data_IF_076672910035
#
_entry.id   IF_076672910035
#
_cell.length_a   1.000
_cell.length_b   1.000
_cell.length_c   1.000
_cell.angle_alpha   90.00
_cell.angle_beta   90.00
_cell.angle_gamma   90.00
#
_symmetry.space_group_name_H-M   'P 1'
#
loop_
_entity.id
_entity.type
_entity.pdbx_description
1 polymer ?
#
# COMPACT_ATOMS: atom_id res chain seq x y z
N UNK A 1 40.42 -36.16 -24.29
CA UNK A 1 39.93 -35.67 -22.58
C UNK A 1 39.09 -34.07 -22.24
N UNK A 2 39.31 -33.25 -23.48
CA UNK A 2 38.21 -31.90 -22.99
C UNK A 2 36.70 -32.27 -23.28
N UNK A 3 35.79 -33.15 -23.56
CA UNK A 3 34.53 -33.47 -23.63
C UNK A 3 34.28 -33.30 -22.40
N UNK A 4 34.79 -34.22 -21.16
CA UNK A 4 34.33 -33.84 -20.00
C UNK A 4 34.08 -33.32 -19.06
N UNK A 5 34.78 -31.99 -19.24
CA UNK A 5 34.81 -30.73 -18.36
C UNK A 5 33.90 -29.74 -19.22
N UNK A 6 33.58 -29.54 -20.47
CA UNK A 6 32.63 -28.53 -21.15
C UNK A 6 31.01 -29.37 -20.56
N UNK A 7 30.94 -30.99 -20.11
CA UNK A 7 29.50 -31.65 -19.47
C UNK A 7 29.29 -31.07 -18.12
N UNK A 8 30.76 -31.30 -17.28
CA UNK A 8 30.44 -30.89 -15.57
C UNK A 8 30.27 -28.73 -15.53
N UNK A 9 30.70 -28.10 -16.48
CA UNK A 9 29.98 -26.69 -16.56
C UNK A 9 29.05 -26.68 -16.39
N UNK A 10 28.56 -27.05 -17.72
CA UNK A 10 26.57 -27.06 -17.68
C UNK A 10 25.91 -27.65 -16.77
N UNK A 11 26.00 -28.85 -16.10
CA UNK A 11 25.77 -29.66 -15.01
C UNK A 11 25.78 -28.38 -13.48
N UNK A 12 26.85 -28.00 -13.63
CA UNK A 12 27.37 -26.58 -12.66
C UNK A 12 26.35 -25.81 -12.65
N UNK A 13 26.07 -25.01 -13.71
CA UNK A 13 24.95 -24.19 -14.20
C UNK A 13 23.91 -24.22 -13.73
N UNK A 14 23.44 -25.48 -14.43
CA UNK A 14 22.14 -26.04 -14.01
C UNK A 14 21.42 -26.31 -12.78
N UNK A 15 22.35 -26.70 -11.69
CA UNK A 15 22.33 -26.93 -10.91
C UNK A 15 22.36 -26.03 -9.75
N UNK A 16 23.19 -24.59 -10.02
CA UNK A 16 23.07 -23.12 -9.93
C UNK A 16 21.88 -22.77 -10.17
N UNK A 17 21.00 -22.83 -11.19
CA UNK A 17 19.94 -22.16 -11.86
C UNK A 17 18.76 -23.12 -10.94
N UNK A 18 18.81 -24.29 -10.89
CA UNK A 18 17.59 -25.28 -9.94
C UNK A 18 17.58 -24.67 -9.03
N UNK A 19 18.90 -24.24 -7.61
CA UNK A 19 18.98 -23.72 -6.82
C UNK A 19 18.42 -22.48 -6.65
N UNK A 20 18.65 -21.30 -7.44
CA UNK A 20 18.23 -20.27 -7.67
C UNK A 20 16.75 -20.55 -7.78
N UNK A 21 16.20 -21.09 -8.24
CA UNK A 21 14.74 -21.06 -8.85
C UNK A 21 14.31 -22.06 -7.40
N UNK A 22 14.73 -22.83 -6.26
CA UNK A 22 14.76 -23.39 -5.31
C UNK A 22 14.56 -22.38 -3.97
N UNK A 23 15.35 -21.06 -4.12
CA UNK A 23 15.11 -20.30 -3.34
C UNK A 23 13.60 -19.07 -3.51
N UNK A 24 13.20 -19.00 -4.54
CA UNK A 24 11.99 -18.77 -4.36
C UNK A 24 11.08 -19.33 -3.28
N UNK A 25 11.37 -18.95 -2.35
CA UNK A 25 10.27 -19.25 -1.52
C UNK A 25 8.64 -19.26 -1.73
N UNK A 26 8.27 -20.20 -1.91
CA UNK A 26 6.43 -19.69 -1.85
C UNK A 26 5.65 -18.55 -0.97
N UNK A 27 5.91 -16.99 -0.85
CA UNK A 27 5.55 -16.36 -0.26
C UNK A 27 4.09 -16.76 -0.58
N UNK A 28 2.99 -16.52 0.31
CA UNK A 28 1.91 -16.69 0.04
C UNK A 28 1.13 -14.93 0.16
N UNK A 29 0.47 -14.38 -1.14
CA UNK A 29 -0.25 -13.11 -0.84
C UNK A 29 -0.91 -13.00 0.03
N UNK A 30 -1.42 -14.10 1.07
CA UNK A 30 -2.56 -14.36 2.17
C UNK A 30 -1.97 -14.63 3.39
N UNK A 31 -2.47 -14.00 4.11
CA UNK A 31 -2.69 -14.04 5.64
C UNK A 31 -3.56 -15.00 6.64
N UNK A 32 -3.83 -16.18 7.04
CA UNK A 32 -4.95 -16.77 7.86
C UNK A 32 -4.84 -16.51 8.71
N UNK A 33 -6.31 -16.74 9.63
CA UNK A 33 -6.37 -16.81 11.31
C UNK A 33 -5.28 -17.68 11.93
N UNK A 34 -4.43 -16.94 12.74
CA UNK A 34 -3.57 -17.48 13.38
C UNK A 34 -2.31 -17.39 12.61
N UNK A 35 -1.88 -17.33 11.29
CA UNK A 35 -0.67 -17.50 10.82
C UNK A 35 -0.05 -15.74 11.28
N UNK A 36 1.37 -16.08 11.58
CA UNK A 36 2.15 -15.02 11.89
C UNK A 36 3.57 -14.52 10.97
N UNK A 37 3.47 -13.13 10.24
CA UNK A 37 3.96 -12.18 9.46
C UNK A 37 5.52 -11.95 10.10
N UNK A 38 6.61 -12.23 10.17
CA UNK A 38 7.37 -11.78 11.21
C UNK A 38 8.27 -11.21 10.30
N UNK A 39 9.73 -10.37 10.78
CA UNK A 39 10.89 -10.16 10.13
C UNK A 39 11.18 -10.43 9.43
N UNK A 40 11.35 -12.24 9.46
CA UNK A 40 12.08 -13.43 8.31
C UNK A 40 11.66 -13.84 7.04
N UNK A 41 10.08 -12.77 7.45
CA UNK A 41 8.91 -13.51 6.17
C UNK A 41 8.14 -12.51 5.77
N UNK A 42 7.80 -12.33 4.32
CA UNK A 42 6.70 -11.39 3.77
C UNK A 42 5.66 -11.88 2.81
N UNK A 43 4.58 -11.06 2.64
CA UNK A 43 3.85 -11.61 1.67
C UNK A 43 4.26 -10.96 0.26
N UNK A 44 4.19 -11.27 -0.62
CA UNK A 44 4.25 -10.99 -2.26
C UNK A 44 3.07 -11.11 -2.69
N UNK A 45 2.18 -10.18 -3.48
CA UNK A 45 1.06 -10.11 -4.26
C UNK A 45 1.29 -11.19 -5.62
N UNK A 46 0.23 -11.75 -5.60
CA UNK A 46 0.25 -12.58 -6.80
C UNK A 46 1.03 -12.77 -7.84
N UNK A 47 1.05 -11.46 -8.69
CA UNK A 47 2.69 -11.21 -9.47
C UNK A 47 3.55 -10.71 -9.12
N UNK A 48 4.31 -10.72 -8.17
CA UNK A 48 5.50 -10.33 -7.40
C UNK A 48 5.70 -8.79 -7.54
N UNK A 49 4.74 -7.70 -8.09
CA UNK A 49 4.91 -6.03 -8.28
C UNK A 49 4.79 -5.77 -6.49
N UNK A 50 4.27 -5.89 -5.30
CA UNK A 50 4.15 -5.40 -4.30
C UNK A 50 4.88 -6.49 -3.33
N UNK A 51 5.52 -6.23 -2.46
CA UNK A 51 5.64 -7.18 -0.95
C UNK A 51 5.03 -6.46 0.32
N UNK A 52 5.28 -6.77 1.30
CA UNK A 52 4.37 -6.45 2.41
C UNK A 52 5.37 -7.52 3.49
N UNK A 53 6.25 -6.39 4.69
CA UNK A 53 7.39 -7.00 5.68
C UNK A 53 7.18 -6.04 6.44
N UNK A 54 8.21 -6.57 7.52
CA UNK A 54 8.96 -6.08 8.59
C UNK A 54 10.52 -4.93 8.24
N UNK A 55 10.40 -4.09 8.13
CA UNK A 55 11.77 -3.28 7.62
C UNK A 55 12.35 -2.58 9.00
N UNK A 56 13.53 -2.11 9.58
CA UNK A 56 14.08 -1.03 10.35
C UNK A 56 14.75 0.50 9.61
N UNK A 57 13.71 1.31 10.16
CA UNK A 57 14.47 2.66 8.89
C UNK A 57 14.84 3.65 9.63
N UNK A 58 14.14 3.58 11.08
CA UNK A 58 14.59 4.40 11.99
C UNK A 58 14.82 4.28 13.45
N UNK A 59 16.34 4.48 13.82
CA UNK A 59 16.84 4.11 14.76
C UNK A 59 16.72 2.73 15.84
N UNK A 60 16.67 2.04 14.97
CA UNK A 60 15.73 0.25 15.41
C UNK A 60 14.66 0.49 15.44
N UNK A 61 13.59 1.73 15.17
CA UNK A 61 12.62 0.86 14.58
C UNK A 61 11.93 -0.12 13.70
N UNK A 62 11.11 -0.91 14.15
CA UNK A 62 10.76 -2.05 13.45
C UNK A 62 9.27 -1.49 12.60
N UNK A 63 9.30 -0.83 11.12
CA UNK A 63 7.38 -0.78 10.53
C UNK A 63 6.85 -2.11 9.49
N UNK A 64 5.46 -1.68 9.49
CA UNK A 64 5.44 -3.01 8.62
C UNK A 64 5.21 -1.99 7.58
N UNK A 65 5.72 -2.81 6.66
CA UNK A 65 5.31 -1.73 4.85
C UNK A 65 4.76 -2.73 3.85
N UNK A 66 4.36 -1.91 3.16
CA UNK A 66 3.96 -2.29 1.53
C UNK A 66 5.29 -1.76 0.93
N UNK A 67 5.63 -1.97 -0.11
CA UNK A 67 6.93 -1.87 -1.13
C UNK A 67 7.17 -2.25 -2.41
N UNK A 68 7.32 -1.68 -3.47
CA UNK A 68 7.39 -2.07 -4.82
C UNK A 68 9.11 -3.24 -4.32
N UNK A 69 8.46 -4.68 -4.62
CA UNK A 69 9.25 -5.64 -4.33
C UNK A 69 10.67 -5.59 -4.83
N UNK A 70 10.89 -4.50 -6.15
CA UNK A 70 12.46 -4.46 -6.53
C UNK A 70 12.95 -2.84 -5.87
N UNK A 71 11.96 -2.43 -5.00
CA UNK A 71 12.56 -0.99 -4.62
C UNK A 71 12.15 -0.44 -3.04
N UNK A 72 12.92 -1.22 -2.24
CA UNK A 72 12.62 -1.68 -1.03
C UNK A 72 12.35 -0.17 -0.24
N UNK A 73 13.45 0.61 -0.42
CA UNK A 73 14.19 1.68 0.22
C UNK A 73 13.11 2.91 0.08
N UNK A 74 11.71 2.75 -0.92
CA UNK A 74 10.38 3.75 -0.54
C UNK A 74 9.41 2.76 -0.61
N UNK A 75 9.00 3.29 0.69
CA UNK A 75 7.71 2.16 1.30
C UNK A 75 6.63 3.29 0.32
N UNK A 76 5.76 2.44 0.01
CA UNK A 76 4.12 3.15 -0.51
C UNK A 76 3.24 2.95 0.52
N UNK A 77 3.29 2.37 1.79
CA UNK A 77 2.12 2.47 2.70
C UNK A 77 3.10 1.67 4.00
N UNK A 78 3.05 2.38 5.35
CA UNK A 78 3.29 1.99 6.59
C UNK A 78 2.14 2.10 7.08
N UNK A 79 2.22 0.51 8.08
CA UNK A 79 0.67 0.76 9.07
C UNK A 79 1.14 0.90 10.36
N UNK A 80 1.96 1.13 10.88
CA UNK A 80 2.44 1.35 12.33
C UNK A 80 3.25 2.88 12.29
N UNK A 81 3.19 3.41 11.42
CA UNK A 81 3.94 4.65 11.66
C UNK A 81 3.89 5.37 12.70
N UNK A 82 2.66 5.27 13.07
CA UNK A 82 2.58 6.77 14.43
C UNK A 82 3.01 5.93 15.69
N UNK A 83 2.85 4.61 15.69
CA UNK A 83 3.39 3.38 16.74
C UNK A 83 3.97 2.67 16.31
N UNK A 84 5.50 3.27 16.33
CA UNK A 84 6.39 1.77 15.49
C UNK A 84 6.97 1.34 16.83
N UNK A 85 6.96 -0.23 16.46
CA UNK A 85 7.65 -1.80 16.71
C UNK A 85 9.00 -1.12 17.10
N UNK A 86 9.55 -1.83 18.37
CA UNK A 86 11.04 -1.66 18.38
C UNK A 86 11.71 -3.10 17.90
N UNK A 87 12.58 -3.15 17.17
CA UNK A 87 13.74 -3.70 16.22
C UNK A 87 13.47 -5.06 16.96
N UNK A 88 14.21 -5.17 18.21
CA UNK A 88 14.34 -5.90 18.76
C UNK A 88 13.23 -7.02 20.02
N UNK A 89 12.10 -6.64 19.41
CA UNK A 89 10.76 -7.30 20.43
C UNK A 89 10.16 -7.95 19.24
N UNK A 90 10.93 -8.93 18.39
CA UNK A 90 10.14 -9.57 17.26
C UNK A 90 8.61 -9.30 17.23
N UNK A 91 8.60 -7.99 16.17
CA UNK A 91 7.39 -7.41 16.19
C UNK A 91 6.86 -8.84 14.99
N UNK A 92 5.16 -9.26 14.91
CA UNK A 92 4.61 -9.83 14.07
C UNK A 92 3.35 -8.97 13.72
N UNK A 93 3.01 -9.19 12.28
CA UNK A 93 1.60 -9.47 11.66
C UNK A 93 0.89 -10.46 12.05
N UNK A 94 -0.32 -10.43 12.88
CA UNK A 94 -1.07 -11.73 12.31
C UNK A 94 -2.84 -11.01 12.34
N UNK A 95 -3.58 -12.04 11.94
CA UNK A 95 -5.05 -11.73 11.77
C UNK A 95 -6.00 -12.95 13.00
N UNK A 96 -6.58 -12.65 13.76
CA UNK A 96 -7.58 -13.66 14.13
C UNK A 96 -8.72 -13.85 13.64
N UNK A 97 -9.74 -14.44 14.22
CA UNK A 97 -11.13 -15.32 13.69
C UNK A 97 -12.16 -14.20 13.86
N UNK A 98 -11.83 -13.14 14.28
CA UNK A 98 -12.69 -12.28 14.17
C UNK A 98 -12.77 -11.41 13.03
N UNK A 99 -11.45 -11.39 12.41
CA UNK A 99 -11.03 -10.20 11.54
C UNK A 99 -9.93 -8.99 11.87
N UNK A 100 -9.83 -9.36 13.50
CA UNK A 100 -8.67 -8.06 13.84
C UNK A 100 -7.58 -8.50 13.10
N UNK A 101 -6.76 -7.20 12.51
CA UNK A 101 -5.44 -7.35 12.16
C UNK A 101 -4.73 -6.17 12.92
N UNK A 102 -4.10 -6.88 13.88
CA UNK A 102 -2.76 -5.99 14.44
C UNK A 102 -1.55 -6.37 14.42
N UNK A 103 -0.74 -5.71 14.83
CA UNK A 103 0.69 -6.07 15.24
C UNK A 103 0.74 -6.53 16.36
N UNK A 104 1.61 -7.50 16.60
CA UNK A 104 1.73 -7.87 18.25
C UNK A 104 4.00 -7.94 18.18
N UNK A 105 4.14 -8.05 19.51
CA UNK A 105 4.93 -8.07 20.14
C UNK A 105 5.52 -9.35 21.09
N UNK A 106 6.32 -10.59 20.55
CA UNK A 106 6.83 -11.31 21.32
C UNK A 106 5.44 -12.14 21.60
N UNK A 107 5.14 -12.59 23.35
CA UNK A 107 4.27 -12.77 23.72
C UNK A 107 3.35 -11.81 24.60
N UNK A 108 3.61 -10.54 24.28
CA UNK A 108 2.80 -9.54 24.98
C UNK A 108 1.25 -8.62 23.87
N UNK A 109 0.63 -9.24 24.11
CA UNK A 109 -0.91 -8.97 23.33
C UNK A 109 -1.28 -7.31 23.89
N UNK A 110 -0.67 -7.27 24.97
CA UNK A 110 -1.40 -5.48 25.69
C UNK A 110 -0.15 -4.38 25.07
N UNK A 111 0.62 -4.43 24.30
CA UNK A 111 1.11 -3.87 23.46
C UNK A 111 1.11 -3.69 21.59
N UNK A 112 -0.29 -4.21 21.44
CA UNK A 112 0.07 -4.57 20.07
C UNK A 112 -0.47 -3.62 19.58
N UNK A 113 -0.20 -3.06 18.21
CA UNK A 113 -0.97 -2.09 17.39
C UNK A 113 -1.84 -2.27 16.77
N UNK A 114 -3.12 -1.71 16.42
CA UNK A 114 -4.31 -2.18 16.13
C UNK A 114 -4.11 -1.47 14.53
N UNK A 115 -4.61 -2.49 13.49
CA UNK A 115 -4.68 -1.98 12.00
C UNK A 115 -5.84 -1.73 11.47
N UNK A 116 -6.93 -3.18 12.17
CA UNK A 116 -8.38 -3.42 12.24
C UNK A 116 -8.84 -4.07 12.94
N UNK A 117 -9.74 -3.44 13.79
CA UNK A 117 -11.12 -3.93 15.17
C UNK A 117 -11.35 -5.09 14.58
N UNK A 118 -11.72 -5.30 13.66
CA UNK A 118 -12.63 -7.20 13.20
C UNK A 118 -13.95 -6.67 14.06
N UNK A 119 -14.87 -7.53 13.63
CA UNK A 119 -16.09 -7.62 14.42
C UNK A 119 -16.11 -8.42 16.05
N UNK A 120 -16.10 -7.64 16.95
CA UNK A 120 -16.02 -8.26 18.25
C UNK A 120 -16.92 -8.81 18.73
N UNK A 121 -18.03 -9.01 18.21
CA UNK A 121 -19.51 -9.76 18.29
C UNK A 121 -19.61 -11.19 17.86
N UNK A 122 -18.75 -11.04 16.80
CA UNK A 122 -18.90 -12.40 15.83
C UNK A 122 -17.92 -13.13 14.79
N UNK A 123 -17.23 -14.74 15.14
CA UNK A 123 -16.49 -14.86 14.53
C UNK A 123 -16.77 -14.76 12.94
N UNK A 124 -15.87 -14.52 12.22
CA UNK A 124 -16.06 -14.70 10.59
C UNK A 124 -15.67 -15.53 9.72
N UNK A 125 -16.57 -16.08 9.08
CA UNK A 125 -16.06 -17.54 8.64
C UNK A 125 -15.28 -17.16 7.61
N UNK A 126 -14.44 -17.80 6.99
CA UNK A 126 -13.00 -17.58 5.69
C UNK A 126 -13.33 -16.21 5.69
N UNK A 127 -12.36 -15.73 6.77
CA UNK A 127 -11.64 -14.41 6.64
C UNK A 127 -10.50 -14.47 6.41
N UNK A 128 -9.61 -13.78 5.50
CA UNK A 128 -8.37 -13.94 5.44
C UNK A 128 -7.83 -12.37 4.71
N UNK A 129 -6.25 -12.03 5.12
CA UNK A 129 -5.58 -10.49 4.74
C UNK A 129 -5.02 -11.11 3.71
N UNK A 130 -5.43 -10.16 2.49
CA UNK A 130 -4.41 -10.43 1.58
C UNK A 130 -3.80 -9.81 0.47
N UNK A 131 -2.38 -9.54 0.51
CA UNK A 131 -1.86 -8.15 -0.52
C UNK A 131 -2.24 -8.51 -2.02
N UNK A 132 -3.13 -7.70 -2.67
CA UNK A 132 -3.29 -7.14 -4.12
C UNK A 132 -2.26 -6.87 -5.19
N UNK A 133 -2.26 -7.18 -6.21
CA UNK A 133 -1.29 -6.80 -7.38
C UNK A 133 -1.34 -5.23 -7.07
N UNK A 134 -2.41 -4.23 -6.70
CA UNK A 134 -2.47 -2.99 -7.01
C UNK A 134 -1.78 -2.56 -5.50
N UNK A 135 -1.32 -3.22 -5.04
CA UNK A 135 -0.65 -2.85 -3.55
C UNK A 135 -1.24 -2.47 -2.23
N UNK A 136 -2.72 -2.87 -2.51
CA UNK A 136 -3.93 -2.83 -1.23
C UNK A 136 -3.82 -4.01 -0.84
N UNK A 137 -3.38 -4.02 0.70
CA UNK A 137 -3.89 -4.90 1.75
C UNK A 137 -4.98 -5.04 2.27
N UNK A 138 -5.93 -5.71 2.25
CA UNK A 138 -7.56 -6.32 1.91
C UNK A 138 -7.71 -7.39 3.30
N UNK A 139 -8.61 -6.86 4.41
CA UNK A 139 -9.23 -7.71 4.96
C UNK A 139 -10.59 -8.10 4.56
N UNK A 140 -10.72 -9.48 4.13
CA UNK A 140 -12.08 -10.10 3.45
C UNK A 140 -12.26 -11.46 4.11
N UNK A 141 -13.72 -11.12 3.99
CA UNK A 141 -14.68 -12.17 3.99
C UNK A 141 -15.39 -12.90 3.15
N UNK A 142 -15.14 -14.48 3.07
CA UNK A 142 -15.81 -15.03 1.90
C UNK A 142 -17.21 -15.70 2.54
N UNK A 143 -18.30 -14.77 2.18
CA UNK A 143 -19.71 -14.90 2.90
C UNK A 143 -20.36 -15.97 1.83
N UNK A 144 -21.17 -16.70 2.21
CA UNK A 144 -21.61 -17.87 1.88
C UNK A 144 -23.22 -17.25 0.64
N UNK A 145 -23.28 -16.14 1.04
CA UNK A 145 -24.71 -15.65 0.43
C UNK A 145 -24.03 -14.48 -0.34
N UNK A 146 -23.25 -13.59 -0.13
CA UNK A 146 -23.05 -12.49 -0.52
C UNK A 146 -21.71 -12.26 -1.30
N UNK A 147 -20.77 -13.71 -1.59
CA UNK A 147 -19.58 -13.61 -2.03
C UNK A 147 -18.13 -13.22 -1.15
N UNK A 148 -16.98 -12.54 -1.92
CA UNK A 148 -16.49 -11.91 -1.41
C UNK A 148 -16.46 -10.56 -0.91
N UNK A 149 -16.62 -10.54 0.82
CA UNK A 149 -17.09 -8.89 0.93
C UNK A 149 -15.12 -8.19 1.78
N UNK A 150 -15.10 -7.10 1.61
CA UNK A 150 -13.93 -6.32 2.05
C UNK A 150 -14.71 -5.63 3.09
N UNK A 151 -14.03 -6.22 3.97
CA UNK A 151 -14.12 -5.30 5.47
C UNK A 151 -13.38 -4.49 5.98
N UNK A 152 -11.68 -4.45 5.55
CA UNK A 152 -10.79 -3.61 5.65
C UNK A 152 -9.54 -3.70 4.96
N UNK A 153 -9.55 -2.01 3.86
CA UNK A 153 -8.17 -2.18 3.17
C UNK A 153 -7.06 -0.74 3.71
N UNK A 154 -6.01 -1.56 3.11
CA UNK A 154 -4.64 -0.37 3.62
C UNK A 154 -4.99 0.89 2.34
N UNK A 155 -5.76 0.93 1.67
CA UNK A 155 -6.05 2.27 0.40
C UNK A 155 -7.15 2.69 1.60
N UNK A 156 -8.00 2.74 2.32
CA UNK A 156 -8.72 3.58 2.61
C UNK A 156 -7.52 4.93 4.13
N UNK A 157 -6.37 4.39 4.35
CA UNK A 157 -5.52 4.63 5.16
C UNK A 157 -3.82 5.23 4.92
N UNK A 158 -4.10 5.80 4.00
CA UNK A 158 -3.10 6.18 2.97
C UNK A 158 -1.99 6.70 3.68
N UNK A 159 -0.83 6.72 3.80
CA UNK A 159 0.22 7.09 4.40
C UNK A 159 1.12 8.48 3.12
N UNK A 160 1.97 8.76 2.70
CA UNK A 160 2.48 9.80 1.89
C UNK A 160 2.70 9.51 0.61
N UNK A 161 2.04 8.41 -0.04
CA UNK A 161 2.18 7.90 -1.72
C UNK A 161 0.68 7.80 -1.90
N UNK A 162 0.38 7.67 -2.90
CA UNK A 162 -1.02 7.77 -3.95
C UNK A 162 -0.34 6.71 -5.03
N UNK A 163 -1.03 5.56 -4.80
CA UNK A 163 -0.93 4.55 -6.11
C UNK A 163 -2.10 4.72 -6.66
N UNK A 164 -2.86 3.92 -7.65
CA UNK A 164 -3.50 3.77 -9.00
C UNK A 164 -4.43 2.89 -7.98
N UNK A 165 -5.54 3.52 -8.32
CA UNK A 165 -6.90 2.95 -7.48
C UNK A 165 -7.08 3.64 -6.40
N UNK A 166 -5.97 4.29 -5.32
CA UNK A 166 -6.38 4.88 -4.33
C UNK A 166 -7.41 6.18 -4.06
N UNK A 167 -8.10 6.73 -3.12
CA UNK A 167 -9.52 7.99 -3.25
C UNK A 167 -8.51 9.11 -2.87
N UNK A 168 -8.24 10.27 -3.37
CA UNK A 168 -7.81 10.98 -2.31
C UNK A 168 -9.30 12.38 -2.25
N UNK A 169 -9.63 12.13 -0.78
CA UNK A 169 -10.68 13.16 -0.93
C UNK A 169 -11.48 13.14 0.20
N UNK A 170 -13.32 13.03 -0.13
CA UNK A 170 -13.75 13.24 1.39
C UNK A 170 -14.83 11.88 1.25
N UNK A 171 -15.23 11.15 1.97
CA UNK A 171 -16.29 10.08 2.01
C UNK A 171 -17.45 10.53 3.03
N UNK A 172 -18.57 11.43 2.55
CA UNK A 172 -19.47 11.54 2.96
C UNK A 172 -20.73 11.11 3.99
N UNK A 173 -20.38 10.07 3.76
CA UNK A 173 -21.62 8.75 4.62
C UNK A 173 -20.64 8.55 5.96
N UNK A 174 -19.47 8.78 5.90
CA UNK A 174 -18.55 8.42 7.09
C UNK A 174 -17.45 9.85 7.82
N UNK A 175 -17.84 10.54 6.92
CA UNK A 175 -17.39 11.36 7.15
C UNK A 175 -15.49 11.75 7.02
N UNK A 176 -14.76 10.45 6.84
CA UNK A 176 -13.55 10.19 6.61
C UNK A 176 -12.92 11.32 5.47
N UNK A 177 -12.28 11.69 5.68
CA UNK A 177 -11.11 12.34 4.95
C UNK A 177 -9.94 11.06 4.44
N UNK A 178 -9.88 11.25 3.31
CA UNK A 178 -8.22 10.18 2.62
C UNK A 178 -7.28 11.76 1.86
N UNK A 179 -6.34 12.09 2.88
CA UNK A 179 -5.31 12.83 2.36
C UNK A 179 -4.15 12.18 2.73
N UNK A 180 -2.84 12.34 1.99
CA UNK A 180 -1.75 12.26 1.86
C UNK A 180 -0.92 12.82 3.10
N UNK A 181 -0.05 12.32 4.25
CA UNK A 181 0.64 13.19 5.16
C UNK A 181 2.37 12.34 5.17
N UNK A 182 3.20 13.76 4.61
CA UNK A 182 4.76 13.34 4.38
C UNK A 182 5.23 12.52 5.80
N UNK A 183 6.56 12.22 5.69
CA UNK A 183 7.21 11.83 6.57
C UNK A 183 7.77 12.97 7.39
N UNK A 184 8.02 12.48 8.95
CA UNK A 184 8.46 13.45 9.65
C UNK A 184 10.13 13.99 9.45
N UNK A 185 10.93 13.29 8.81
CA UNK A 185 12.15 13.42 8.01
C UNK A 185 12.69 12.64 7.60
N UNK A 186 13.46 12.44 6.23
CA UNK A 186 14.30 11.75 5.09
C UNK A 186 14.51 10.19 5.96
N UNK A 187 14.84 9.76 7.06
CA UNK A 187 14.59 8.15 7.83
C UNK A 187 13.47 8.41 8.88
N UNK A 188 13.01 8.60 8.66
CA UNK A 188 11.54 9.24 9.94
C UNK A 188 10.20 9.30 9.35
N UNK A 189 9.64 7.96 9.25
CA UNK A 189 8.40 8.01 8.76
C UNK A 189 6.92 8.70 9.70
N UNK A 190 7.47 8.55 11.13
CA UNK A 190 6.24 9.05 11.63
C UNK A 190 5.47 10.52 10.70
N UNK A 191 4.19 10.67 11.14
CA UNK A 191 3.92 12.10 10.39
C UNK A 191 4.46 13.27 10.78
N UNK A 192 4.47 13.82 9.30
CA UNK A 192 5.20 14.87 9.07
C UNK A 192 4.54 16.22 9.26
N UNK A 193 5.00 17.31 8.94
CA UNK A 193 4.08 18.90 8.57
C UNK A 193 3.69 19.22 7.62
N UNK A 194 3.41 18.22 6.54
CA UNK A 194 2.67 18.61 5.08
C UNK A 194 1.41 17.37 5.22
N UNK A 195 0.51 17.75 4.12
CA UNK A 195 -0.37 16.86 3.54
C UNK A 195 -0.62 17.30 2.11
N UNK A 196 -1.46 16.34 1.76
CA UNK A 196 -1.60 16.90 0.36
C UNK A 196 -3.13 15.78 0.48
N UNK A 197 -3.91 16.89 -0.15
CA UNK A 197 -5.65 16.66 0.02
C UNK A 197 -6.00 17.12 -1.48
N UNK A 198 -7.24 16.68 -1.68
CA UNK A 198 -8.42 16.95 -2.56
C UNK A 198 -8.88 18.18 -2.07
N UNK A 199 -9.30 19.12 -2.91
CA UNK A 199 -10.17 20.28 -2.37
C UNK A 199 -11.44 20.17 -3.72
N UNK A 200 -12.84 20.13 -3.43
CA UNK A 200 -14.03 19.95 -4.32
C UNK A 200 -13.93 21.52 -4.78
N UNK A 201 -13.82 22.53 -3.54
CA UNK A 201 -14.40 23.78 -4.13
C UNK A 201 -13.55 24.35 -4.59
N UNK A 202 -12.37 23.95 -4.54
CA UNK A 202 -11.31 24.72 -5.61
C UNK A 202 -10.91 24.04 -7.06
N UNK A 203 -11.65 22.61 -7.08
CA UNK A 203 -11.25 21.25 -7.95
C UNK A 203 -9.91 21.16 -8.40
N UNK A 204 -9.32 20.96 -7.29
CA UNK A 204 -7.56 21.24 -7.52
C UNK A 204 -7.09 20.18 -5.89
N UNK A 205 -6.02 20.28 -5.93
CA UNK A 205 -5.14 19.62 -5.04
C UNK A 205 -5.15 20.96 -3.74
N UNK A 206 -4.78 20.92 -2.53
CA UNK A 206 -4.02 21.56 -1.74
C UNK A 206 -3.04 20.33 -1.14
N UNK A 207 -1.54 21.82 -0.99
CA UNK A 207 -0.53 21.11 0.04
C UNK A 207 -0.58 21.94 1.04
N UNK A 208 -1.16 21.55 2.44
CA UNK A 208 -0.95 22.67 3.53
C UNK A 208 -0.02 21.94 4.01
N UNK A 209 1.23 23.30 5.32
CA UNK A 209 1.85 22.85 6.44
C UNK A 209 1.13 23.16 7.19
N UNK A 210 1.32 22.21 8.24
CA UNK A 210 0.60 22.24 9.96
C UNK A 210 -1.10 22.92 9.63
N UNK A 211 -1.70 22.84 8.39
CA UNK A 211 -3.03 23.12 8.46
C UNK A 211 -3.29 24.60 7.75
N UNK A 212 -1.83 24.77 7.61
CA UNK A 212 -2.16 26.10 6.57
C UNK A 212 -1.91 26.01 4.72
N UNK A 213 -2.33 26.36 4.20
CA UNK A 213 -2.10 26.49 2.51
C UNK A 213 -1.19 26.74 2.22
N UNK A 214 0.05 25.79 1.94
CA UNK A 214 0.93 26.17 1.41
C UNK A 214 1.61 26.15 0.30
N UNK A 215 0.61 25.50 -0.72
CA UNK A 215 1.12 25.53 -2.37
C UNK A 215 -0.36 24.92 -2.82
N UNK A 216 -0.77 25.26 -3.94
CA UNK A 216 -2.64 25.03 -4.49
C UNK A 216 -1.86 24.30 -6.44
N UNK A 217 -2.43 23.01 -6.57
CA UNK A 217 -2.70 22.56 -8.01
C UNK A 217 -2.65 23.97 -9.31
N UNK A 218 -3.85 24.62 -8.65
CA UNK A 218 -4.75 25.15 -9.56
C UNK A 218 -6.09 24.13 -9.74
N UNK A 219 -6.84 24.44 -10.73
CA UNK A 219 -8.04 23.71 -10.69
C UNK A 219 -7.40 22.75 -12.01
N UNK A 220 -8.04 21.31 -11.91
CA UNK A 220 -7.88 20.54 -12.92
C UNK A 220 -9.20 20.62 -14.01
N UNK A 221 -8.50 20.66 -15.55
CA UNK A 221 -8.65 20.81 -16.77
C UNK A 221 -8.74 19.35 -17.67
N UNK A 222 -9.99 19.35 -18.62
CA UNK A 222 -9.97 18.89 -19.62
C UNK A 222 -8.65 19.57 -20.49
N UNK A 223 -8.27 17.92 -20.98
CA UNK A 223 -7.33 18.68 -22.28
C UNK A 223 -7.77 18.05 -23.63
N UNK A 224 -8.70 18.58 -24.61
CA UNK A 224 -9.04 17.91 -25.96
C UNK A 224 -7.62 18.00 -27.14
N UNK A 225 -7.76 16.61 -28.06
CA UNK A 225 -6.89 16.74 -28.79
C UNK A 225 -7.77 17.87 -30.20
N UNK A 226 -7.12 18.31 -31.26
CA UNK A 226 -7.27 18.81 -32.18
C UNK A 226 -8.80 18.42 -33.02
N UNK A 227 -9.14 17.14 -32.63
CA UNK A 227 -10.26 16.45 -33.31
C UNK A 227 -11.42 16.65 -31.73
N UNK A 228 -11.26 17.32 -31.06
CA UNK A 228 -12.22 17.11 -29.81
C UNK A 228 -12.33 16.14 -28.99
N UNK A 229 -11.29 15.30 -29.20
CA UNK A 229 -11.42 13.84 -28.17
C UNK A 229 -10.46 14.07 -27.27
N UNK A 230 -11.14 13.90 -25.41
CA UNK A 230 -10.63 13.88 -24.40
C UNK A 230 -9.13 13.64 -24.48
N UNK A 231 -7.96 14.00 -24.10
CA UNK A 231 -6.66 13.56 -24.57
C UNK A 231 -6.19 13.14 -22.59
N UNK A 232 -6.29 13.94 -21.59
CA UNK A 232 -5.82 13.86 -20.38
C UNK A 232 -6.54 14.86 -19.41
N UNK A 233 -6.52 15.22 -18.37
CA UNK A 233 -6.89 16.01 -17.17
C UNK A 233 -5.50 16.61 -16.53
N UNK A 234 -5.32 18.02 -16.74
CA UNK A 234 -4.06 18.32 -16.20
C UNK A 234 -4.84 19.46 -15.00
N UNK A 235 -3.31 19.61 -13.99
CA UNK A 235 -3.76 20.91 -13.14
C UNK A 235 -3.05 22.20 -13.50
N UNK A 236 -3.64 23.08 -13.72
CA UNK A 236 -3.25 24.59 -13.80
C UNK A 236 -1.80 25.01 -13.63
N UNK A 237 -1.34 24.66 -12.16
CA UNK A 237 0.23 24.82 -11.71
C UNK A 237 0.90 23.19 -11.93
N UNK A 238 0.81 22.68 -12.05
CA UNK A 238 1.64 21.65 -12.29
C UNK A 238 2.43 21.42 -13.64
N UNK A 239 3.57 22.40 -13.90
CA UNK A 239 4.16 22.51 -14.93
C UNK A 239 4.73 21.45 -16.07
N UNK A 240 4.98 20.05 -15.38
CA UNK A 240 5.36 18.96 -16.13
C UNK A 240 4.02 18.47 -16.94
N UNK A 241 3.91 18.52 -18.11
CA UNK A 241 2.98 18.29 -19.26
C UNK A 241 3.69 16.71 -19.35
N UNK A 242 1.71 16.05 -19.33
CA UNK A 242 2.19 14.50 -19.37
C UNK A 242 2.84 13.76 -20.80
N UNK A 243 3.70 13.28 -20.45
CA UNK A 243 4.43 12.51 -21.65
C UNK A 243 3.33 11.34 -21.92
N UNK A 244 2.75 11.93 -23.28
CA UNK A 244 1.97 10.61 -23.98
C UNK A 244 2.20 9.35 -23.65
N UNK A 245 3.90 9.12 -23.97
CA UNK A 245 4.53 8.03 -24.04
C UNK A 245 4.80 7.23 -22.69
N UNK A 246 5.15 7.99 -21.91
CA UNK A 246 6.17 7.57 -20.54
C UNK A 246 4.80 7.82 -19.35
N UNK A 247 3.27 8.69 -19.30
CA UNK A 247 2.68 9.14 -17.94
C UNK A 247 1.67 8.47 -18.16
N UNK A 248 1.42 7.24 -17.47
CA UNK A 248 0.31 6.40 -17.27
C UNK A 248 -0.80 7.01 -16.43
N UNK A 249 -0.98 8.07 -16.13
CA UNK A 249 -1.75 8.45 -15.25
C UNK A 249 -2.99 9.11 -15.10
N UNK A 250 -3.86 8.86 -15.25
CA UNK A 250 -4.86 8.94 -15.64
C UNK A 250 -5.73 9.68 -14.60
N UNK A 251 -5.69 10.58 -14.28
CA UNK A 251 -6.96 11.50 -13.30
C UNK A 251 -8.61 11.18 -13.43
N UNK A 252 -8.90 10.87 -11.88
CA UNK A 252 -10.38 11.00 -12.36
C UNK A 252 -10.93 11.64 -11.38
N UNK A 253 -11.95 12.74 -11.66
CA UNK A 253 -12.68 12.76 -9.83
C UNK A 253 -14.08 12.32 -10.00
N UNK A 254 -14.22 11.60 -9.02
CA UNK A 254 -15.46 10.78 -9.07
C UNK A 254 -16.69 11.17 -8.14
N UNK A 255 -17.55 12.19 -8.25
CA UNK A 255 -18.40 12.81 -7.27
C UNK A 255 -19.86 11.91 -7.62
N UNK A 256 -20.35 11.28 -6.40
CA UNK A 256 -21.43 10.68 -6.14
C UNK A 256 -22.16 11.40 -5.27
N UNK A 257 -23.73 11.35 -4.62
CA UNK A 257 -23.86 11.86 -3.21
C UNK A 257 -23.11 11.41 -1.80
N UNK A 258 -22.82 10.17 -1.87
CA UNK A 258 -21.69 9.75 -0.91
C UNK A 258 -20.22 10.01 -0.47
N UNK A 259 -19.87 10.18 -1.79
CA UNK A 259 -18.42 10.29 -1.83
C UNK A 259 -17.94 11.23 -2.93
N UNK A 260 -16.64 12.10 -2.61
CA UNK A 260 -16.30 13.07 -4.08
C UNK A 260 -14.75 12.87 -3.30
N UNK A 261 -14.06 12.49 -5.08
CA UNK A 261 -12.86 12.41 -4.91
C UNK A 261 -11.93 12.34 -6.40
N UNK A 262 -10.39 12.50 -5.96
CA UNK A 262 -9.22 12.13 -6.90
C UNK A 262 -8.85 10.89 -6.57
N UNK A 263 -8.75 10.03 -8.15
CA UNK A 263 -8.13 8.87 -8.29
C UNK A 263 -7.39 8.78 -10.00
N UNK A 264 -6.32 8.17 -9.24
CA UNK A 264 -5.40 7.94 -10.09
C UNK A 264 -6.02 6.14 -10.96
N UNK A 265 -6.02 6.31 -12.19
CA UNK A 265 -6.20 5.22 -13.18
C UNK A 265 -4.75 4.72 -13.69
N UNK A 266 -4.14 3.81 -13.56
CA UNK A 266 -3.27 2.95 -14.41
C UNK A 266 -3.54 2.63 -16.19
#
# INVERSE_FOLDING_TARGET
MMQASRTTHVFLIFVHCLVYQAWQVSSLDTLKPGDRLNSSSQLLSANGTFSLGFGILDDGKAYLAITHTNSIYFPVWIGNREQPALGGQDPFLTLDITGKLFIGHGNNSAASVELYAGESSKKIVNVSATLLDTGNLVVKEMSSSNGEVILWQSFDHPTDTLLPGMKLGVNRRTGRKRMLTSWFGPNDPAPGAFTLEWDPNAGGLLVRRRGIVYWTSGKLKDYYDDLGGLRIKEFDNILTKPDPANLNYNFTVVNSGDEEYLRIRS
#
